data_IF_028984761577
#
_entry.id   IF_028984761577
#
_cell.length_a   1.000
_cell.length_b   1.000
_cell.length_c   1.000
_cell.angle_alpha   90.00
_cell.angle_beta   90.00
_cell.angle_gamma   90.00
#
_symmetry.space_group_name_H-M   'P 1'
#
loop_
_entity.id
_entity.type
_entity.pdbx_description
1 polymer ?
#
# COMPACT_ATOMS: atom_id res chain seq x y z
N UNK A 1 5.91 0.45 -5.73
CA UNK A 1 5.88 0.63 -4.71
C UNK A 1 4.42 -0.22 -3.99
N UNK A 2 4.47 -0.87 -3.01
CA UNK A 2 2.84 -1.35 -2.95
C UNK A 2 2.77 -0.78 -1.39
N UNK A 3 1.16 -0.55 -1.24
CA UNK A 3 0.29 0.32 0.15
C UNK A 3 -0.21 -0.13 0.69
N UNK A 4 -1.02 -0.55 1.48
CA UNK A 4 -2.23 -0.86 1.71
C UNK A 4 -2.78 0.72 3.27
N UNK A 5 -3.92 0.67 2.55
CA UNK A 5 -4.50 1.90 3.53
C UNK A 5 -6.01 1.28 4.57
N UNK A 6 -6.16 1.74 5.78
CA UNK A 6 -7.32 1.36 6.25
C UNK A 6 -8.10 2.66 7.19
N UNK A 7 -9.05 2.44 6.55
CA UNK A 7 -9.67 4.00 7.52
C UNK A 7 -11.06 3.41 7.87
N UNK A 8 -10.78 3.06 8.98
CA UNK A 8 -12.34 3.50 10.21
C UNK A 8 -12.27 4.43 10.63
N UNK A 9 -13.84 4.97 11.03
CA UNK A 9 -14.57 5.66 11.24
C UNK A 9 -15.32 4.93 12.47
N UNK A 10 -15.91 5.76 13.71
CA UNK A 10 -16.91 5.47 14.51
C UNK A 10 -16.47 5.98 15.73
N UNK A 11 -17.45 5.94 16.72
CA UNK A 11 -17.54 6.59 18.32
C UNK A 11 -17.60 6.07 19.24
N UNK A 12 -17.31 4.42 19.25
CA UNK A 12 -17.57 3.71 19.84
C UNK A 12 -15.72 2.74 20.67
N UNK A 13 -15.07 3.12 20.07
CA UNK A 13 -13.56 3.12 20.64
C UNK A 13 -12.92 4.35 20.27
N UNK A 14 -11.51 4.30 21.32
CA UNK A 14 -10.44 4.92 20.55
C UNK A 14 -9.51 4.91 19.78
N UNK A 15 -8.95 5.87 19.00
CA UNK A 15 -7.86 5.90 17.74
C UNK A 15 -6.87 4.37 17.56
N UNK A 16 -6.11 4.65 19.04
CA UNK A 16 -5.26 3.91 19.75
C UNK A 16 -5.94 2.72 19.61
N UNK A 17 -7.27 2.37 20.03
CA UNK A 17 -7.78 1.18 20.11
C UNK A 17 -7.58 0.28 18.70
N UNK A 18 -8.15 1.25 18.06
CA UNK A 18 -8.62 0.80 16.11
C UNK A 18 -7.47 0.62 15.69
N UNK A 19 -6.23 1.79 15.75
CA UNK A 19 -5.31 0.96 15.64
C UNK A 19 -4.57 -0.68 15.43
N UNK A 20 -4.27 -0.55 16.94
CA UNK A 20 -4.27 -2.05 17.06
C UNK A 20 -5.05 -2.84 16.59
N UNK A 21 -6.69 -2.49 16.66
CA UNK A 21 -7.44 -3.78 15.50
C UNK A 21 -7.34 -4.20 14.44
N UNK A 22 -6.56 -2.73 13.80
CA UNK A 22 -5.93 -2.83 12.47
C UNK A 22 -4.81 -3.37 12.12
N UNK A 23 -3.80 -3.53 13.03
CA UNK A 23 -2.08 -4.05 13.03
C UNK A 23 -3.05 -5.71 13.43
N UNK A 24 -4.04 -6.15 14.21
CA UNK A 24 -4.49 -6.99 14.25
C UNK A 24 -5.10 -8.01 12.73
N UNK A 25 -5.66 -7.33 12.01
CA UNK A 25 -6.36 -7.96 10.62
C UNK A 25 -4.91 -7.48 9.95
N UNK A 26 -4.07 -6.71 9.95
CA UNK A 26 -3.15 -6.96 8.84
C UNK A 26 -1.84 -8.06 9.07
N UNK A 27 -1.70 -8.17 10.76
CA UNK A 27 -0.35 -9.60 10.66
C UNK A 27 -1.19 -10.58 11.11
N UNK A 28 -2.04 -11.18 11.10
CA UNK A 28 -2.95 -12.07 11.62
C UNK A 28 -4.08 -12.33 10.71
N UNK A 29 -5.33 -11.63 10.40
CA UNK A 29 -6.34 -11.69 9.91
C UNK A 29 -6.15 -11.96 8.15
N UNK A 30 -5.51 -11.47 7.94
CA UNK A 30 -5.21 -11.07 6.18
C UNK A 30 -4.53 -12.07 5.67
N UNK A 31 -2.90 -12.68 6.72
CA UNK A 31 -2.26 -13.26 6.29
C UNK A 31 -3.34 -15.09 6.58
N UNK A 32 -3.89 -14.92 7.23
CA UNK A 32 -4.56 -16.59 7.49
C UNK A 32 -5.78 -16.40 6.37
N UNK A 33 -6.00 -15.20 5.77
CA UNK A 33 -7.37 -15.42 4.81
C UNK A 33 -6.50 -15.45 3.65
N UNK A 34 -5.05 -15.23 3.51
CA UNK A 34 -4.66 -15.54 1.75
C UNK A 34 -4.16 -16.78 1.86
N UNK A 35 -3.63 -17.15 3.19
CA UNK A 35 -3.47 -18.73 3.46
C UNK A 35 -4.16 -19.79 3.15
N UNK A 36 -5.50 -19.27 3.59
CA UNK A 36 -6.48 -19.90 2.61
C UNK A 36 -7.94 -19.82 2.16
N UNK A 37 -7.13 -19.09 0.83
CA UNK A 37 -7.92 -18.90 -0.35
C UNK A 37 -7.52 -20.21 -1.03
N UNK A 38 -8.82 -20.57 -1.61
CA UNK A 38 -8.53 -21.67 -2.97
C UNK A 38 -8.34 -21.63 -4.07
N UNK A 39 -7.77 -21.86 -4.74
CA UNK A 39 -7.77 -21.35 -6.71
C UNK A 39 -8.86 -20.86 -6.94
N UNK A 40 -9.87 -21.43 -7.09
CA UNK A 40 -11.32 -20.62 -7.48
C UNK A 40 -11.56 -19.16 -6.54
N UNK A 41 -11.69 -18.92 -5.81
CA UNK A 41 -11.88 -17.84 -4.98
C UNK A 41 -10.59 -17.05 -5.44
N UNK A 42 -9.61 -17.14 -5.73
CA UNK A 42 -8.28 -16.20 -6.56
C UNK A 42 -9.21 -15.89 -7.50
N UNK A 43 -9.69 -16.64 -8.40
CA UNK A 43 -9.61 -16.82 -10.37
C UNK A 43 -11.41 -15.78 -9.71
N UNK A 44 -12.34 -16.28 -8.85
CA UNK A 44 -13.64 -15.00 -8.48
C UNK A 44 -13.11 -13.86 -8.37
N UNK A 45 -12.17 -13.55 -7.39
CA UNK A 45 -11.79 -12.16 -7.23
C UNK A 45 -10.88 -11.24 -8.32
N UNK A 46 -10.20 -12.04 -9.01
CA UNK A 46 -9.37 -11.90 -10.12
C UNK A 46 -10.47 -11.09 -11.27
N UNK A 47 -12.04 -12.30 -11.90
CA UNK A 47 -12.35 -11.60 -12.46
C UNK A 47 -13.36 -10.47 -11.70
N UNK A 48 -13.45 -10.66 -10.79
CA UNK A 48 -14.83 -9.39 -9.93
C UNK A 48 -13.83 -7.97 -10.49
N UNK A 49 -12.36 -8.23 -10.20
CA UNK A 49 -11.25 -6.90 -10.50
C UNK A 49 -11.68 -6.28 -11.29
N UNK A 50 -11.23 -7.58 -12.55
CA UNK A 50 -11.28 -7.09 -13.65
C UNK A 50 -12.49 -6.56 -14.71
N UNK A 51 -13.86 -7.24 -14.05
CA UNK A 51 -15.22 -6.33 -14.02
C UNK A 51 -15.04 -5.20 -13.79
N UNK A 52 -14.78 -4.65 -12.42
CA UNK A 52 -14.35 -3.48 -11.84
C UNK A 52 -13.95 -2.78 -13.11
N UNK A 53 -12.72 -2.82 -13.59
CA UNK A 53 -11.88 -2.12 -14.77
C UNK A 53 -12.33 -1.83 -15.60
N UNK A 54 -13.39 -2.67 -16.12
CA UNK A 54 -13.38 -2.97 -17.55
C UNK A 54 -15.23 -1.99 -17.51
N UNK A 55 -15.47 -2.22 -16.87
CA UNK A 55 -17.24 -1.77 -16.61
C UNK A 55 -17.18 -0.13 -17.09
N UNK A 56 -18.23 0.17 -18.40
CA UNK A 56 -18.27 1.51 -18.78
C UNK A 56 -18.69 2.33 -17.83
N UNK A 57 -18.49 3.70 -17.80
CA UNK A 57 -19.12 4.41 -17.30
C UNK A 57 -20.49 4.94 -17.72
N UNK A 58 -21.26 4.86 -16.86
CA UNK A 58 -22.67 4.92 -16.86
C UNK A 58 -23.49 6.50 -17.25
N UNK A 59 -23.11 6.86 -16.64
CA UNK A 59 -22.73 8.67 -16.99
C UNK A 59 -21.53 9.34 -17.76
N UNK A 60 -22.31 10.92 -17.80
CA UNK A 60 -21.53 11.77 -18.02
C UNK A 60 -20.44 12.54 -16.94
N UNK A 61 -21.27 12.55 -15.55
CA UNK A 61 -20.39 13.00 -14.41
C UNK A 61 -19.11 11.55 -14.47
N UNK A 62 -19.61 10.27 -14.31
CA UNK A 62 -18.63 8.53 -14.37
C UNK A 62 -17.44 8.68 -14.94
N UNK A 63 -17.99 9.32 -16.78
CA UNK A 63 -16.92 9.65 -17.93
C UNK A 63 -16.41 10.39 -17.26
N UNK A 64 -16.52 11.44 -16.79
CA UNK A 64 -14.98 12.81 -16.52
C UNK A 64 -14.59 12.02 -15.59
N UNK A 65 -15.05 11.47 -14.39
CA UNK A 65 -13.99 10.83 -12.80
C UNK A 65 -12.84 9.95 -13.91
N UNK A 66 -13.47 9.25 -14.63
CA UNK A 66 -12.77 7.85 -15.13
C UNK A 66 -11.69 8.55 -16.57
N UNK A 67 -12.08 9.45 -16.96
CA UNK A 67 -11.06 10.09 -18.14
C UNK A 67 -9.96 11.29 -17.45
N UNK A 68 -10.76 11.86 -16.17
CA UNK A 68 -9.80 13.04 -15.82
C UNK A 68 -8.39 13.01 -15.22
N UNK A 69 -8.51 11.45 -14.43
CA UNK A 69 -7.51 10.96 -14.14
C UNK A 69 -6.13 11.06 -14.60
N UNK A 70 -6.16 10.65 -15.93
CA UNK A 70 -4.85 11.07 -16.77
C UNK A 70 -4.77 12.31 -17.42
N UNK A 71 -5.90 13.45 -17.21
CA UNK A 71 -5.83 14.73 -17.49
C UNK A 71 -4.97 15.74 -16.70
N UNK A 72 -5.41 14.99 -15.03
CA UNK A 72 -4.62 15.31 -14.05
C UNK A 72 -3.21 15.26 -13.64
N UNK A 73 -3.23 14.00 -14.60
CA UNK A 73 -1.29 13.82 -14.36
C UNK A 73 -0.79 14.78 -15.71
N UNK A 74 -1.39 15.33 -16.23
CA UNK A 74 -0.24 15.84 -16.99
C UNK A 74 -0.27 15.09 -18.57
N UNK A 75 -1.23 14.09 -18.65
CA UNK A 75 -1.07 12.80 -19.85
C UNK A 75 0.14 12.08 -20.09
N UNK A 76 1.03 12.32 -18.58
CA UNK A 76 2.08 11.83 -18.79
C UNK A 76 2.32 10.17 -19.27
N UNK A 77 0.94 9.68 -19.00
CA UNK A 77 0.83 8.40 -19.42
C UNK A 77 0.58 8.54 -21.26
N UNK A 78 0.83 9.26 -21.92
CA UNK A 78 0.41 9.39 -23.13
C UNK A 78 1.98 9.61 -24.22
N UNK A 79 1.83 8.25 -25.13
CA UNK A 79 3.01 8.54 -25.99
C UNK A 79 3.09 9.13 -27.03
N UNK A 80 4.18 9.96 -27.76
CA UNK A 80 3.32 10.94 -28.52
C UNK A 80 3.46 10.00 -30.10
N UNK A 81 2.77 8.93 -30.28
CA UNK A 81 3.04 8.07 -31.42
C UNK A 81 1.63 7.23 -31.85
N UNK A 82 0.67 7.79 -31.18
CA UNK A 82 -0.70 6.99 -32.08
C UNK A 82 -1.89 7.82 -31.43
N UNK A 83 -3.03 8.09 -32.30
CA UNK A 83 -3.85 8.68 -31.58
C UNK A 83 -4.60 8.06 -30.78
N UNK A 84 -4.83 7.98 -29.68
CA UNK A 84 -5.49 7.09 -29.04
C UNK A 84 -5.35 5.74 -27.79
N UNK A 85 -4.29 6.35 -27.22
CA UNK A 85 -3.70 5.38 -25.78
C UNK A 85 -3.52 6.33 -24.50
N UNK A 86 -4.54 6.71 -24.18
CA UNK A 86 -4.58 7.39 -23.39
C UNK A 86 -4.99 5.98 -21.42
N UNK A 87 -4.54 5.17 -21.59
CA UNK A 87 -5.16 3.93 -21.08
C UNK A 87 -4.10 3.14 -20.42
N UNK A 88 -3.10 3.07 -21.33
CA UNK A 88 -1.38 1.75 -20.76
C UNK A 88 -1.71 1.52 -19.53
N UNK A 89 -1.82 2.44 -18.69
CA UNK A 89 -1.66 1.81 -17.15
C UNK A 89 -2.86 0.67 -16.73
N UNK A 90 -3.96 0.81 -17.27
CA UNK A 90 -5.09 0.21 -17.43
C UNK A 90 -5.11 -1.25 -18.26
N UNK A 91 -4.46 -1.17 -19.39
CA UNK A 91 -3.88 -2.17 -19.98
C UNK A 91 -3.23 -3.01 -19.44
N UNK A 92 -1.71 -2.56 -18.72
CA UNK A 92 -1.15 -3.32 -18.21
C UNK A 92 -1.51 -3.94 -16.47
N UNK A 93 -2.57 -3.21 -16.00
CA UNK A 93 -3.12 -3.70 -15.16
C UNK A 93 -3.82 -5.41 -15.71
N UNK A 94 -4.77 -5.28 -16.48
CA UNK A 94 -5.75 -5.96 -16.85
C UNK A 94 -4.58 -7.38 -17.74
N UNK A 95 -3.77 -6.95 -18.32
CA UNK A 95 -2.27 -7.82 -18.37
C UNK A 95 -2.15 -8.44 -17.87
N UNK A 96 -1.68 -7.75 -16.90
CA UNK A 96 -0.77 -8.72 -15.50
C UNK A 96 -2.23 -9.28 -14.68
N UNK A 97 -3.43 -9.11 -14.17
CA UNK A 97 -4.39 -9.97 -13.84
C UNK A 97 -4.70 -11.01 -14.86
N UNK A 98 -4.42 -11.27 -15.84
CA UNK A 98 -4.80 -12.44 -17.06
C UNK A 98 -3.89 -13.09 -16.89
N UNK A 99 -2.31 -12.91 -16.42
CA UNK A 99 -0.67 -13.77 -16.64
C UNK A 99 -1.13 -14.60 -15.38
N UNK A 100 -0.12 -15.67 -15.87
CA UNK A 100 0.43 -16.85 -14.73
C UNK A 100 0.99 -16.73 -13.91
N UNK A 101 1.10 -15.20 -13.82
CA UNK A 101 2.06 -14.17 -12.35
C UNK A 101 0.89 -14.30 -11.42
N UNK A 102 -0.38 -13.83 -11.82
CA UNK A 102 -1.27 -13.38 -10.76
C UNK A 102 -1.73 -14.62 -9.79
N UNK A 103 -0.82 -15.06 -8.86
CA UNK A 103 -1.31 -16.27 -8.02
C UNK A 103 -1.17 -15.99 -6.95
N UNK A 104 -1.87 -17.10 -5.70
CA UNK A 104 -1.81 -16.88 -4.70
C UNK A 104 -0.31 -16.76 -3.87
N UNK A 105 1.04 -16.99 -4.19
CA UNK A 105 2.21 -17.13 -4.06
C UNK A 105 2.67 -15.58 -3.95
N UNK A 106 2.36 -14.61 -5.53
CA UNK A 106 2.53 -13.56 -5.40
C UNK A 106 1.95 -12.45 -4.79
N UNK A 107 0.19 -12.65 -4.45
CA UNK A 107 -0.39 -11.97 -3.12
C UNK A 107 0.13 -12.23 -1.50
N UNK A 108 0.75 -13.92 -1.21
CA UNK A 108 1.28 -14.36 -0.35
C UNK A 108 2.68 -13.27 0.01
N UNK A 109 3.20 -13.26 -1.05
CA UNK A 109 4.69 -12.66 -0.95
C UNK A 109 4.61 -10.85 -0.86
N UNK A 110 3.69 -10.68 -1.48
CA UNK A 110 4.05 -9.02 -1.58
C UNK A 110 3.21 -8.69 -0.37
N UNK A 111 2.31 -9.44 0.45
CA UNK A 111 1.72 -8.84 1.60
C UNK A 111 2.93 -8.93 2.53
N UNK A 112 3.81 -10.23 2.14
CA UNK A 112 4.77 -10.39 3.56
C UNK A 112 5.53 -9.31 3.30
N UNK A 113 5.92 -9.10 2.17
CA UNK A 113 7.28 -7.73 1.79
C UNK A 113 6.59 -6.40 2.11
N UNK A 114 5.34 -6.53 2.10
CA UNK A 114 4.74 -4.61 2.77
C UNK A 114 5.03 -4.64 4.50
N UNK A 115 4.70 -5.98 4.67
CA UNK A 115 4.03 -5.77 6.52
C UNK A 115 5.41 -5.94 6.95
N UNK A 116 6.49 -7.01 6.17
CA UNK A 116 7.79 -7.35 6.71
C UNK A 116 8.99 -6.49 5.83
N UNK A 117 9.20 -5.48 5.50
CA UNK A 117 10.21 -5.27 5.03
C UNK A 117 11.49 -5.91 4.93
N UNK A 118 12.61 -6.38 4.50
CA UNK A 118 13.81 -7.16 4.05
C UNK A 118 15.12 -6.06 4.80
N UNK A 119 14.16 -4.62 4.43
CA UNK A 119 15.28 -3.50 4.52
C UNK A 119 15.34 -2.53 5.66
N UNK A 120 14.36 -2.99 6.77
CA UNK A 120 14.11 -2.32 8.16
C UNK A 120 12.78 -1.76 8.25
N UNK A 121 12.05 -0.97 8.90
CA UNK A 121 10.63 -0.78 9.02
C UNK A 121 9.81 0.04 7.92
N UNK A 122 8.33 -0.62 7.69
CA UNK A 122 7.88 -0.13 7.15
C UNK A 122 7.78 1.68 7.04
N UNK A 123 6.99 2.27 5.90
CA UNK A 123 6.26 3.39 5.86
C UNK A 123 5.45 4.11 6.50
N UNK A 124 4.83 3.91 7.64
CA UNK A 124 3.19 3.85 8.06
C UNK A 124 3.38 5.49 8.32
N UNK A 125 2.18 5.85 7.70
CA UNK A 125 1.70 6.77 8.27
C UNK A 125 0.09 6.51 8.99
N UNK A 126 0.09 7.19 10.26
CA UNK A 126 -1.29 7.07 10.98
C UNK A 126 -1.85 8.26 11.51
N UNK A 127 -3.01 8.60 10.65
CA UNK A 127 -4.01 10.07 10.90
C UNK A 127 -4.95 9.57 12.02
N UNK A 128 -5.07 9.75 13.53
CA UNK A 128 -5.60 9.52 14.37
C UNK A 128 -6.94 10.89 14.52
N UNK A 129 -7.82 10.69 14.49
CA UNK A 129 -9.32 11.60 14.97
C UNK A 129 -9.78 11.50 16.23
N UNK A 130 -9.60 12.69 17.07
CA UNK A 130 -10.17 12.42 18.25
C UNK A 130 -11.82 13.76 18.30
N UNK A 131 -12.48 13.46 18.76
CA UNK A 131 -13.73 14.22 18.55
C UNK A 131 -13.79 15.47 19.68
N UNK A 132 -13.01 15.28 20.87
CA UNK A 132 -12.67 16.03 21.88
C UNK A 132 -11.56 16.45 22.05
N UNK A 133 -10.36 16.21 23.10
CA UNK A 133 -8.98 16.24 23.39
C UNK A 133 -8.19 15.26 22.90
N UNK A 134 -7.01 15.68 22.40
CA UNK A 134 -6.32 14.43 21.96
C UNK A 134 -5.63 13.57 23.20
N UNK A 135 -6.20 12.36 23.63
CA UNK A 135 -5.02 11.66 24.86
C UNK A 135 -3.69 12.05 24.64
N UNK A 136 -2.82 11.49 25.40
CA UNK A 136 -1.61 11.25 25.89
C UNK A 136 -1.40 10.25 24.98
N UNK A 137 -0.34 10.15 24.32
CA UNK A 137 0.21 9.10 23.54
C UNK A 137 0.76 7.72 24.52
N UNK A 138 0.03 6.72 24.60
CA UNK A 138 -0.05 5.87 25.21
C UNK A 138 1.93 5.23 25.03
N UNK A 139 1.97 5.03 26.83
CA UNK A 139 3.75 4.18 26.55
C UNK A 139 3.98 2.82 25.94
N UNK A 140 5.18 3.09 25.50
CA UNK A 140 5.78 1.79 24.75
C UNK A 140 5.00 0.33 25.32
N UNK A 141 4.84 0.10 26.52
CA UNK A 141 4.09 -1.21 27.23
C UNK A 141 2.31 -1.08 27.32
N UNK A 142 2.07 -0.11 27.40
CA UNK A 142 0.60 -0.41 27.35
C UNK A 142 0.27 -0.03 25.85
N UNK A 143 1.15 0.43 24.64
CA UNK A 143 0.60 -0.01 23.72
C UNK A 143 0.75 -1.49 22.71
N UNK A 144 2.15 -2.18 23.56
CA UNK A 144 2.47 -3.38 23.15
C UNK A 144 1.09 -4.51 23.48
N UNK A 145 0.85 -3.86 24.89
CA UNK A 145 -0.35 -4.74 25.54
C UNK A 145 -1.68 -4.54 24.32
N UNK A 146 -1.93 -3.66 23.80
CA UNK A 146 -3.20 -3.06 23.28
C UNK A 146 -3.13 -4.22 21.72
N UNK A 147 -1.57 -4.08 21.48
CA UNK A 147 -1.41 -5.25 19.97
C UNK A 147 -1.24 -6.41 20.52
N UNK A 148 -0.70 -6.63 21.63
CA UNK A 148 -0.60 -8.17 21.61
C UNK A 148 -2.25 -8.71 22.06
N UNK A 149 -3.31 -8.03 23.03
CA UNK A 149 -4.67 -8.41 22.60
C UNK A 149 -5.59 -8.34 21.27
N UNK A 150 -5.20 -7.92 20.27
CA UNK A 150 -5.53 -7.87 19.06
C UNK A 150 -4.62 -9.30 18.36
N UNK A 151 -4.11 -9.78 19.07
CA UNK A 151 -3.28 -10.98 18.31
C UNK A 151 -2.22 -10.57 17.29
N UNK A 152 -1.60 -9.75 17.38
CA UNK A 152 -0.31 -9.23 16.36
C UNK A 152 1.01 -10.30 17.29
N UNK A 153 0.94 -10.96 16.51
CA UNK A 153 2.27 -11.63 16.79
C UNK A 153 3.58 -11.31 17.47
N UNK A 154 4.53 -12.34 18.21
CA UNK A 154 5.45 -11.82 18.88
C UNK A 154 6.73 -10.89 17.90
N UNK A 155 6.55 -11.85 16.58
CA UNK A 155 7.93 -11.39 15.73
C UNK A 155 7.36 -9.87 15.10
N UNK A 156 6.08 -9.63 15.04
CA UNK A 156 5.56 -8.78 14.15
C UNK A 156 5.79 -7.13 15.25
N UNK A 157 5.46 -7.72 17.06
CA UNK A 157 5.84 -6.73 17.91
C UNK A 157 6.95 -5.90 18.19
N UNK A 158 7.98 -6.76 17.96
CA UNK A 158 9.43 -6.04 18.07
C UNK A 158 9.54 -4.77 17.07
N UNK A 159 9.44 -5.33 15.20
CA UNK A 159 9.22 -4.20 14.72
C UNK A 159 8.32 -2.86 14.60
N UNK A 160 7.10 -3.70 15.34
CA UNK A 160 6.15 -2.08 15.59
C UNK A 160 6.40 -1.27 16.95
N UNK A 161 7.14 -2.23 18.10
CA UNK A 161 7.84 -1.06 19.03
C UNK A 161 9.01 -0.35 18.42
N UNK A 162 9.78 -0.97 17.73
CA UNK A 162 10.76 0.20 16.88
C UNK A 162 9.58 1.29 16.24
N UNK A 163 9.01 0.74 15.18
CA UNK A 163 8.54 1.67 14.54
C UNK A 163 8.07 2.64 15.71
N UNK A 164 7.01 2.68 16.81
CA UNK A 164 6.08 3.36 17.84
C UNK A 164 7.13 4.43 18.14
N UNK A 165 8.64 3.57 18.44
CA UNK A 165 9.61 4.49 19.57
C UNK A 165 10.22 5.49 18.34
N UNK A 166 10.26 4.94 17.01
CA UNK A 166 10.61 6.11 15.87
C UNK A 166 9.97 7.41 15.04
N UNK A 167 8.64 6.78 15.63
CA UNK A 167 7.96 7.24 14.69
C UNK A 167 7.74 8.89 15.33
N UNK A 168 7.82 9.92 14.42
CA UNK A 168 7.66 11.66 14.47
C UNK A 168 5.85 11.69 14.47
N UNK A 169 5.85 12.36 15.75
CA UNK A 169 4.44 12.92 16.03
C UNK A 169 4.36 14.24 15.93
N UNK A 170 3.34 14.15 14.90
CA UNK A 170 2.82 15.77 14.49
C UNK A 170 1.47 16.48 15.13
N UNK A 171 1.30 16.95 16.36
CA UNK A 171 -0.10 17.08 16.69
C UNK A 171 -0.64 18.55 15.94
N UNK A 172 -0.27 19.24 15.50
CA UNK A 172 -0.73 20.03 14.08
C UNK A 172 -0.46 19.83 12.64
N UNK A 173 -1.13 20.31 11.92
CA UNK A 173 -0.62 20.32 9.99
C UNK A 173 -0.42 22.01 9.57
N UNK A 174 0.31 22.21 10.46
CA UNK A 174 0.73 23.43 9.90
C UNK A 174 1.67 23.85 9.18
N UNK A 175 2.82 24.70 8.52
CA UNK A 175 3.75 25.03 7.91
C UNK A 175 5.12 24.38 7.91
N UNK A 176 4.69 24.99 9.78
CA UNK A 176 6.37 24.21 10.37
C UNK A 176 6.18 22.78 10.65
N UNK A 177 4.76 22.10 10.50
CA UNK A 177 4.64 20.57 10.40
C UNK A 177 5.60 20.23 9.26
N UNK A 178 4.79 20.94 8.17
CA UNK A 178 5.07 20.41 6.48
C UNK A 178 6.67 20.29 6.63
N UNK A 179 7.45 21.66 6.96
CA UNK A 179 8.70 22.21 6.81
C UNK A 179 9.76 20.69 7.47
N UNK A 180 8.83 20.30 8.87
CA UNK A 180 9.87 19.01 9.97
C UNK A 180 9.38 18.10 9.21
N UNK A 181 8.38 17.75 8.21
CA UNK A 181 8.38 16.41 7.49
C UNK A 181 9.64 16.48 6.09
N UNK A 182 9.68 17.59 5.34
CA UNK A 182 10.71 17.76 4.48
C UNK A 182 12.28 18.28 4.81
N UNK A 183 12.42 18.41 6.05
CA UNK A 183 13.26 18.46 6.91
C UNK A 183 13.70 17.44 7.63
N UNK A 184 12.94 16.38 8.02
CA UNK A 184 13.89 15.71 9.14
C UNK A 184 14.72 14.51 8.46
N UNK A 185 15.30 14.53 9.73
CA UNK A 185 17.03 14.21 9.99
C UNK A 185 17.26 12.85 9.41
N UNK A 186 18.42 13.03 8.23
CA UNK A 186 19.00 11.89 7.19
C UNK A 186 17.91 11.37 6.35
N UNK A 187 17.66 11.08 6.24
CA UNK A 187 16.09 10.75 5.62
C UNK A 187 15.05 12.16 5.25
N UNK A 188 14.82 12.94 5.04
CA UNK A 188 13.87 13.98 4.90
C UNK A 188 12.88 13.72 3.62
N UNK A 189 11.65 13.36 4.20
CA UNK A 189 10.74 13.43 2.89
C UNK A 189 10.98 13.90 2.04
N UNK A 190 11.11 13.45 0.55
CA UNK A 190 11.08 14.30 -0.53
C UNK A 190 9.42 14.19 -1.14
N UNK A 191 9.29 15.31 -1.99
CA UNK A 191 8.02 15.25 -2.53
C UNK A 191 8.43 13.70 -3.56
N UNK A 192 6.92 13.38 -3.80
CA UNK A 192 6.15 12.21 -4.51
C UNK A 192 6.87 12.14 -5.90
N UNK A 193 7.70 11.47 -6.44
CA UNK A 193 8.24 11.72 -7.44
C UNK A 193 7.59 11.61 -8.19
N UNK A 194 7.79 12.91 -9.55
CA UNK A 194 7.30 13.05 -10.63
C UNK A 194 7.49 11.97 -11.58
N UNK A 195 7.70 11.29 -11.88
CA UNK A 195 7.98 10.35 -12.88
C UNK A 195 6.80 9.22 -12.73
N UNK A 196 5.97 8.89 -13.83
CA UNK A 196 5.12 7.65 -14.07
C UNK A 196 5.86 6.94 -14.83
N UNK A 197 5.80 5.74 -14.37
CA UNK A 197 5.74 4.32 -14.81
C UNK A 197 4.46 3.73 -15.23
N UNK A 198 3.91 4.20 -17.15
CA UNK A 198 3.04 3.86 -17.35
C UNK A 198 2.90 2.40 -17.85
N UNK A 199 4.03 1.97 -18.36
CA UNK A 199 4.14 0.57 -18.89
C UNK A 199 5.35 -0.35 -17.56
N UNK A 200 5.05 -1.48 -17.50
CA UNK A 200 5.83 -2.43 -16.68
C UNK A 200 6.99 -2.42 -17.53
N UNK A 201 8.31 -2.58 -17.27
CA UNK A 201 9.70 -2.17 -17.95
C UNK A 201 9.48 -3.69 -18.33
N UNK A 202 9.71 -4.29 -20.08
CA UNK A 202 9.64 -5.47 -20.33
C UNK A 202 11.55 -5.41 -20.08
N UNK A 203 11.84 -6.28 -19.33
CA UNK A 203 12.99 -7.09 -19.29
C UNK A 203 13.67 -7.72 -20.21
N UNK A 204 14.69 -7.30 -21.33
CA UNK A 204 15.06 -8.38 -22.22
C UNK A 204 15.82 -9.75 -21.37
N UNK A 205 15.82 -9.97 -20.44
CA UNK A 205 16.02 -10.83 -19.77
C UNK A 205 15.45 -11.73 -18.81
N UNK A 206 14.40 -12.28 -19.31
CA UNK A 206 13.31 -13.15 -18.71
C UNK A 206 14.33 -15.05 -18.54
N UNK A 207 15.22 -14.71 -18.12
CA UNK A 207 16.05 -15.38 -17.33
C UNK A 207 16.74 -15.25 -16.31
N UNK A 208 15.78 -16.16 -15.28
CA UNK A 208 16.19 -16.13 -13.71
C UNK A 208 17.58 -15.08 -13.33
N UNK A 209 17.15 -14.54 -12.28
CA UNK A 209 17.86 -13.92 -11.53
C UNK A 209 19.04 -14.78 -10.75
N UNK A 210 19.02 -16.06 -10.64
CA UNK A 210 19.94 -17.09 -10.75
C UNK A 210 21.07 -17.61 -11.37
N UNK A 211 20.57 -16.87 -12.75
CA UNK A 211 21.82 -17.23 -13.98
C UNK A 211 22.89 -16.34 -14.25
N UNK A 212 22.55 -14.98 -13.51
CA UNK A 212 23.55 -13.82 -13.44
C UNK A 212 25.23 -13.64 -12.73
N UNK A 213 24.64 -15.13 -12.06
CA UNK A 213 26.24 -15.33 -10.98
C UNK A 213 27.27 -16.22 -12.00
N UNK A 214 26.77 -17.00 -12.95
CA UNK A 214 27.92 -17.83 -13.95
C UNK A 214 28.70 -16.99 -14.85
N UNK A 215 28.43 -16.29 -15.01
CA UNK A 215 28.93 -15.84 -16.66
C UNK A 215 29.92 -14.53 -16.16
N UNK A 216 30.52 -14.18 -15.27
CA UNK A 216 31.22 -13.40 -14.87
C UNK A 216 32.44 -14.09 -14.60
N UNK A 217 33.49 -14.46 -16.47
CA UNK A 217 34.49 -14.56 -16.17
C UNK A 217 34.89 -13.62 -16.85
#
# INVERSE_FOLDING_TARGET
>A
VLYVAGLVQGTSRSADEMEAAIEGIFWKRLPDFLENLTADAIDSYRKALLQQYLQPPSSIEEERKHFFGPVKHHGACQIPRSNIESFELLGEVVRFANSSDFNKDLLTRSWSQLMAPSGGWRHKVVVKYFGKSVPERPDSTSWRLAMQKRGVPEQALSQLTEEHTKTMVLQTADSAARVALSRGDKQGGAYFPTDLHCRRERDPRTISFLARRMSAR
#
